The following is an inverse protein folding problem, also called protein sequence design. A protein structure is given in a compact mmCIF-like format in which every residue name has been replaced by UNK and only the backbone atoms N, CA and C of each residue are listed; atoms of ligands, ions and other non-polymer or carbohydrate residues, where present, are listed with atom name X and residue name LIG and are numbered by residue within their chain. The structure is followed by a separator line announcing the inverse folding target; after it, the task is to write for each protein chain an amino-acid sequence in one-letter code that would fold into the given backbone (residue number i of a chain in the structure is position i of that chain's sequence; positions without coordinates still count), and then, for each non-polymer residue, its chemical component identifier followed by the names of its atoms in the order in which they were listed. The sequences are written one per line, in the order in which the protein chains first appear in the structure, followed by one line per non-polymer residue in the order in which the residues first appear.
data_IF_641296178549
#
_entry.id   IF_641296178549
#
_cell.length_a   1.000
_cell.length_b   1.000
_cell.length_c   1.000
_cell.angle_alpha   90.00
_cell.angle_beta   90.00
_cell.angle_gamma   90.00
#
_symmetry.space_group_name_H-M   'P 1'
#
loop_
_entity.id
_entity.type
_entity.pdbx_description
1 polymer ?
#
# COMPACT_ATOMS: atom_id res chain seq x y z
N UNK A 1 19.43 -34.27 -24.82
CA UNK A 1 17.93 -33.84 -24.84
C UNK A 1 18.16 -32.39 -24.49
N UNK A 2 17.14 -31.76 -25.50
CA UNK A 2 17.00 -30.49 -25.47
C UNK A 2 15.32 -29.92 -25.18
N UNK A 3 14.61 -29.28 -24.06
CA UNK A 3 13.65 -28.96 -24.19
C UNK A 3 13.57 -27.57 -23.12
N UNK A 4 14.05 -26.19 -23.83
CA UNK A 4 12.69 -25.33 -23.70
C UNK A 4 12.16 -25.05 -22.76
N UNK A 5 12.71 -23.40 -22.08
CA UNK A 5 12.05 -22.51 -22.07
C UNK A 5 10.50 -21.81 -20.84
N UNK A 6 10.75 -21.10 -20.23
CA UNK A 6 10.24 -20.30 -20.02
C UNK A 6 10.32 -18.78 -19.36
N UNK A 7 10.43 -17.69 -20.27
CA UNK A 7 10.53 -16.53 -20.38
C UNK A 7 10.00 -15.58 -19.19
N UNK A 8 9.94 -15.38 -18.23
CA UNK A 8 9.11 -14.37 -17.04
C UNK A 8 9.28 -13.09 -16.96
N UNK A 9 8.46 -12.71 -18.39
CA UNK A 9 8.32 -11.30 -18.58
C UNK A 9 7.92 -10.41 -17.61
N UNK A 10 8.45 -9.38 -16.78
CA UNK A 10 8.27 -8.17 -16.19
C UNK A 10 7.09 -7.56 -16.65
N UNK A 11 6.17 -7.07 -15.67
CA UNK A 11 5.20 -6.15 -16.28
C UNK A 11 5.44 -4.88 -16.44
N UNK A 12 4.95 -4.16 -17.60
CA UNK A 12 5.68 -2.74 -17.90
C UNK A 12 4.83 -1.99 -17.50
N UNK A 13 5.58 -0.82 -17.01
CA UNK A 13 4.86 0.44 -15.97
C UNK A 13 4.57 1.00 -17.32
N UNK A 14 3.88 1.71 -17.00
CA UNK A 14 3.09 2.70 -18.08
C UNK A 14 3.10 4.17 -17.60
N UNK A 15 3.41 5.22 -18.42
CA UNK A 15 4.31 6.62 -18.37
C UNK A 15 3.33 7.74 -17.86
N UNK A 16 4.00 8.00 -16.83
CA UNK A 16 2.82 9.38 -16.75
C UNK A 16 3.10 10.61 -17.58
N UNK A 17 1.21 10.70 -17.62
CA UNK A 17 1.27 11.99 -18.48
C UNK A 17 1.19 13.56 -18.26
N UNK A 18 1.89 14.39 -18.20
CA UNK A 18 1.90 15.49 -17.89
C UNK A 18 1.12 16.79 -18.57
N UNK A 19 0.19 17.36 -18.13
CA UNK A 19 0.49 19.17 -18.16
C UNK A 19 -0.43 19.54 -19.38
N UNK A 20 -2.00 20.13 -19.24
CA UNK A 20 -1.82 21.49 -19.20
C UNK A 20 -2.16 23.05 -20.35
N UNK A 21 -3.33 23.62 -20.00
CA UNK A 21 -3.63 24.88 -20.60
C UNK A 21 -4.51 25.03 -22.03
N UNK A 22 -5.41 25.97 -22.11
CA UNK A 22 -5.98 27.09 -21.59
C UNK A 22 -7.57 27.01 -22.07
N UNK A 23 -8.27 28.10 -21.92
CA UNK A 23 -9.78 28.68 -21.89
C UNK A 23 -9.53 30.01 -22.64
N UNK A 24 -10.59 30.76 -23.06
CA UNK A 24 -10.45 32.04 -23.26
C UNK A 24 -12.63 32.52 -23.46
N UNK A 25 -11.90 33.28 -22.12
CA UNK A 25 -12.66 34.77 -22.40
C UNK A 25 -14.33 34.73 -22.12
N UNK A 26 -14.62 35.50 -21.11
CA UNK A 26 -16.06 36.50 -21.26
C UNK A 26 -16.09 37.33 -20.07
N UNK A 27 -16.68 38.48 -20.28
CA UNK A 27 -16.14 39.84 -19.64
C UNK A 27 -17.36 40.51 -18.32
N UNK A 28 -16.87 41.17 -17.86
CA UNK A 28 -17.15 41.58 -16.26
C UNK A 28 -18.11 42.29 -15.47
N UNK A 29 -18.50 42.39 -14.50
CA UNK A 29 -19.49 42.24 -13.89
C UNK A 29 -19.84 42.19 -12.33
N UNK A 30 -19.26 43.77 -11.95
CA UNK A 30 -18.87 44.85 -10.66
C UNK A 30 -19.92 43.62 -9.46
N UNK A 31 -19.51 43.96 -8.56
CA UNK A 31 -20.08 43.64 -7.05
C UNK A 31 -19.57 43.14 -6.03
N UNK A 32 -18.78 43.72 -4.83
CA UNK A 32 -18.90 42.86 -3.28
C UNK A 32 -17.48 42.77 -2.92
N UNK A 33 -16.86 43.52 -2.00
CA UNK A 33 -16.52 43.67 -0.37
C UNK A 33 -15.18 42.94 -0.70
N UNK A 34 -13.76 43.60 -0.41
CA UNK A 34 -12.96 42.50 -0.03
C UNK A 34 -13.07 42.30 1.65
N UNK A 35 -13.08 40.76 1.96
CA UNK A 35 -13.28 40.08 3.15
C UNK A 35 -12.06 39.37 2.53
N UNK A 36 -10.73 39.44 2.83
CA UNK A 36 -9.81 39.16 3.20
C UNK A 36 -9.68 38.01 4.63
N UNK A 37 -10.04 36.97 4.46
CA UNK A 37 -9.51 36.43 5.67
C UNK A 37 -9.48 34.88 5.24
N UNK A 38 -8.32 34.68 4.87
CA UNK A 38 -6.92 33.34 5.52
C UNK A 38 -7.67 32.17 5.26
N UNK A 39 -8.52 31.52 4.70
CA UNK A 39 -9.01 30.15 5.08
C UNK A 39 -8.23 29.33 3.58
N UNK A 40 -6.77 29.78 3.90
CA UNK A 40 -5.70 29.63 2.62
C UNK A 40 -4.48 28.66 3.17
N UNK A 41 -4.44 28.02 4.56
CA UNK A 41 -3.73 27.16 5.28
C UNK A 41 -4.80 26.32 5.52
N UNK A 42 -5.20 25.71 4.37
CA UNK A 42 -5.59 23.79 4.42
C UNK A 42 -4.23 23.79 4.47
N UNK A 43 -3.68 23.34 5.51
CA UNK A 43 -2.23 22.46 6.63
C UNK A 43 -2.53 21.29 4.57
N UNK A 44 -1.96 21.26 3.92
CA UNK A 44 -1.55 20.08 2.87
C UNK A 44 -1.38 18.85 3.67
N UNK A 45 -2.74 18.18 3.85
CA UNK A 45 -2.66 16.78 4.85
C UNK A 45 -1.72 15.99 4.09
N UNK A 46 -0.68 15.26 4.74
CA UNK A 46 0.25 14.26 4.38
C UNK A 46 -0.80 12.96 3.73
N UNK A 47 -1.37 12.42 2.58
CA UNK A 47 -1.91 11.43 2.25
C UNK A 47 -2.11 10.78 3.20
N UNK A 48 -3.22 10.01 3.33
CA UNK A 48 -3.35 8.89 4.41
C UNK A 48 -2.40 7.44 3.88
N UNK A 49 -1.53 7.07 4.67
CA UNK A 49 -0.53 6.31 4.70
C UNK A 49 -0.87 4.65 5.17
N UNK A 50 -1.37 3.63 4.45
CA UNK A 50 -1.93 2.43 4.76
C UNK A 50 -1.62 1.05 5.38
N UNK A 51 -1.52 0.35 5.98
CA UNK A 51 -0.41 -0.75 6.80
C UNK A 51 -1.18 -2.17 6.47
N UNK A 52 -0.64 -3.06 6.41
CA UNK A 52 -1.01 -4.64 5.85
C UNK A 52 -0.65 -5.17 7.38
N UNK A 53 -1.46 -5.57 7.90
CA UNK A 53 -1.41 -5.59 9.18
C UNK A 53 -1.38 -7.40 9.15
N UNK A 54 -0.97 -8.52 9.97
CA UNK A 54 -0.53 -9.61 10.08
C UNK A 54 -0.84 -10.26 11.45
N UNK A 55 -1.75 -11.08 11.75
CA UNK A 55 -2.29 -11.05 13.01
C UNK A 55 -1.65 -12.87 13.29
N UNK A 56 -1.45 -13.03 14.79
CA UNK A 56 -1.26 -14.20 15.31
C UNK A 56 -2.21 -15.10 15.45
N UNK A 57 -2.48 -16.16 14.82
CA UNK A 57 -3.67 -17.41 14.98
C UNK A 57 -3.25 -18.36 15.61
N UNK A 58 -4.21 -19.09 16.12
CA UNK A 58 -3.57 -20.54 16.83
C UNK A 58 -3.49 -21.65 15.65
N UNK A 59 -4.18 -21.04 14.26
CA UNK A 59 -3.84 -22.30 13.58
C UNK A 59 -2.74 -22.37 12.43
N UNK A 60 -2.33 -21.66 12.08
CA UNK A 60 -0.68 -21.38 11.61
C UNK A 60 0.54 -21.55 11.99
N UNK A 61 1.15 -22.25 11.17
CA UNK A 61 2.59 -23.01 11.95
C UNK A 61 3.54 -21.24 11.25
N UNK A 62 4.49 -21.16 12.40
CA UNK A 62 5.84 -20.33 11.95
C UNK A 62 6.11 -20.77 10.73
N UNK A 63 6.32 -21.74 10.49
CA UNK A 63 6.92 -22.50 9.38
C UNK A 63 6.32 -21.72 7.59
N UNK A 64 5.01 -21.75 8.26
CA UNK A 64 4.12 -21.43 6.54
C UNK A 64 4.15 -19.98 6.83
N UNK A 65 4.04 -19.40 7.45
CA UNK A 65 3.74 -17.64 7.91
C UNK A 65 4.89 -17.48 6.96
N UNK A 66 6.25 -17.41 7.74
CA UNK A 66 7.76 -17.49 7.14
C UNK A 66 7.91 -17.93 5.20
N UNK A 67 7.31 -19.04 5.12
CA UNK A 67 6.94 -19.53 3.81
C UNK A 67 6.34 -18.25 2.57
N UNK A 68 4.99 -17.86 3.23
CA UNK A 68 3.67 -16.94 2.71
C UNK A 68 4.54 -15.72 2.49
N UNK A 69 5.26 -15.17 3.46
CA UNK A 69 6.07 -14.26 3.56
C UNK A 69 7.45 -14.25 2.52
N UNK A 70 8.08 -14.84 2.19
CA UNK A 70 9.06 -15.19 1.19
C UNK A 70 8.07 -15.46 -0.16
N UNK A 71 7.31 -16.23 -0.26
CA UNK A 71 6.64 -16.37 -1.95
C UNK A 71 6.01 -15.45 -2.53
N UNK A 72 5.14 -14.73 -1.49
CA UNK A 72 4.02 -13.20 -1.38
C UNK A 72 5.03 -12.37 -2.09
N UNK A 73 5.71 -11.53 -0.55
CA UNK A 73 6.20 -10.42 -0.81
C UNK A 73 7.72 -10.36 -1.12
N UNK A 74 8.06 -11.80 -1.63
CA UNK A 74 9.64 -11.72 -1.84
C UNK A 74 10.98 -11.33 -0.90
N UNK A 75 10.54 -11.47 0.20
CA UNK A 75 11.44 -11.26 1.68
C UNK A 75 12.42 -12.15 1.71
N UNK A 76 13.61 -12.08 2.07
CA UNK A 76 14.52 -12.85 2.20
C UNK A 76 14.19 -13.55 3.55
N UNK A 77 14.94 -14.55 3.71
CA UNK A 77 14.87 -15.81 4.92
C UNK A 77 14.76 -14.86 5.86
N UNK A 78 16.00 -13.98 6.17
CA UNK A 78 16.09 -13.23 7.47
C UNK A 78 15.01 -12.22 8.20
N UNK A 79 14.81 -11.66 7.00
CA UNK A 79 13.31 -10.65 7.17
C UNK A 79 12.03 -11.58 7.21
N UNK A 80 11.89 -12.22 6.32
CA UNK A 80 10.51 -13.29 6.81
C UNK A 80 10.48 -13.86 8.02
N UNK A 81 11.38 -14.52 8.45
CA UNK A 81 11.71 -15.12 9.79
C UNK A 81 11.62 -14.01 11.22
N UNK A 82 12.26 -12.82 10.84
CA UNK A 82 12.10 -11.93 11.72
C UNK A 82 10.52 -11.12 11.91
N UNK A 83 9.76 -10.98 10.67
CA UNK A 83 8.57 -10.65 10.93
C UNK A 83 7.53 -11.78 11.27
N UNK A 84 7.88 -13.12 11.08
CA UNK A 84 7.20 -14.15 11.98
C UNK A 84 7.70 -14.24 12.94
N UNK A 85 8.87 -13.97 13.93
CA UNK A 85 8.68 -13.64 15.09
C UNK A 85 7.63 -12.68 15.92
N UNK A 86 7.73 -11.66 14.77
CA UNK A 86 7.07 -10.69 15.67
C UNK A 86 5.76 -11.26 15.55
N UNK A 87 5.22 -11.50 14.00
CA UNK A 87 3.80 -11.99 14.52
C UNK A 87 3.84 -12.77 16.07
N UNK A 88 4.11 -13.52 15.78
CA UNK A 88 4.69 -14.82 16.98
C UNK A 88 4.32 -14.28 18.42
N UNK A 89 5.48 -13.17 18.82
CA UNK A 89 5.97 -12.59 19.98
C UNK A 89 4.96 -12.05 20.61
N UNK A 90 4.58 -10.68 19.54
CA UNK A 90 4.12 -9.39 19.91
C UNK A 90 2.44 -9.31 19.19
N UNK A 91 1.83 -10.59 18.70
CA UNK A 91 1.03 -11.18 18.09
C UNK A 91 0.62 -9.98 16.94
N UNK A 92 1.09 -9.72 16.54
CA UNK A 92 1.00 -8.60 14.97
C UNK A 92 2.09 -8.38 14.91
N UNK A 93 2.58 -8.15 13.49
CA UNK A 93 3.25 -7.16 12.54
C UNK A 93 2.78 -6.55 11.35
N UNK A 94 3.44 -5.29 10.65
CA UNK A 94 3.01 -4.64 9.87
C UNK A 94 4.10 -5.25 8.56
N UNK A 95 3.44 -6.05 7.24
CA UNK A 95 4.01 -6.46 6.20
C UNK A 95 4.28 -5.64 4.87
N UNK A 96 3.29 -4.82 5.02
CA UNK A 96 3.41 -3.72 3.67
C UNK A 96 2.77 -2.37 4.34
N UNK A 97 3.52 -1.20 3.66
CA UNK A 97 2.92 -0.33 3.96
C UNK A 97 3.01 0.57 2.18
N UNK A 98 1.40 1.36 2.10
CA UNK A 98 1.60 2.22 1.29
C UNK A 98 -0.12 2.49 0.96
N UNK A 99 -0.41 3.20 -0.51
CA UNK A 99 -1.53 3.55 -0.93
C UNK A 99 -2.55 2.59 -0.54
N UNK A 100 -4.02 2.91 0.02
CA UNK A 100 -5.13 2.09 0.10
C UNK A 100 -5.31 1.04 -0.65
N UNK A 101 -5.32 1.15 -1.59
CA UNK A 101 -6.01 0.27 -3.22
C UNK A 101 -4.60 -1.07 -3.12
N UNK A 102 -3.51 -0.45 -2.90
CA UNK A 102 -2.39 -1.69 -2.95
C UNK A 102 -2.14 -2.33 -1.37
N UNK A 103 -2.96 -1.74 -0.57
CA UNK A 103 -2.73 -2.84 0.85
C UNK A 103 -3.93 -3.03 1.54
N UNK A 104 -4.92 -2.80 0.51
CA UNK A 104 -6.31 -4.11 0.71
C UNK A 104 -6.28 -5.02 -0.66
N UNK A 105 -5.49 -4.61 -1.66
CA UNK A 105 -5.18 -5.82 -2.29
C UNK A 105 -4.05 -7.51 -1.52
N UNK A 106 -3.26 -6.64 -0.66
CA UNK A 106 -2.08 -7.47 0.00
C UNK A 106 -2.76 -7.95 1.24
N UNK A 107 -3.96 -7.09 2.16
CA UNK A 107 -5.06 -8.16 3.16
C UNK A 107 -5.90 -9.14 2.23
N UNK A 108 -6.70 -9.39 0.86
CA UNK A 108 -7.13 -9.72 0.44
C UNK A 108 -5.97 -11.11 0.26
N UNK A 109 -5.12 -11.06 -0.55
CA UNK A 109 -3.96 -12.09 -0.49
C UNK A 109 -3.92 -12.83 0.53
N UNK A 110 -3.51 -12.60 2.05
CA UNK A 110 -3.31 -12.78 3.34
C UNK A 110 -4.45 -13.88 3.52
N UNK A 111 -5.80 -13.42 3.51
CA UNK A 111 -6.74 -14.08 3.79
C UNK A 111 -6.95 -15.11 2.99
N UNK A 112 -6.67 -14.78 1.28
CA UNK A 112 -6.37 -16.02 0.42
C UNK A 112 -5.33 -17.01 0.98
N UNK A 113 -4.32 -16.51 1.47
CA UNK A 113 -3.54 -17.60 2.04
C UNK A 113 -3.78 -18.40 3.72
N UNK A 114 -5.10 -18.22 4.30
CA UNK A 114 -5.44 -18.13 5.49
C UNK A 114 -4.98 -17.85 6.39
N UNK A 115 -4.22 -16.41 6.41
CA UNK A 115 -3.42 -15.81 7.19
C UNK A 115 -4.71 -14.42 7.51
N UNK A 116 -4.85 -14.37 8.63
CA UNK A 116 -5.61 -13.29 9.53
C UNK A 116 -4.78 -11.71 9.24
N UNK A 117 -5.22 -10.82 8.30
CA UNK A 117 -4.55 -9.92 8.45
C UNK A 117 -5.95 -8.53 8.05
N UNK A 118 -5.26 -7.47 8.72
CA UNK A 118 -5.98 -6.04 8.65
C UNK A 118 -5.36 -5.27 8.05
N UNK A 119 -6.10 -4.21 7.41
CA UNK A 119 -6.30 -2.66 6.91
C UNK A 119 -6.08 -1.66 7.87
N UNK A 120 -4.73 -0.99 8.59
CA UNK A 120 -4.54 0.06 9.14
C UNK A 120 -3.95 1.57 8.95
N UNK A 121 -4.79 2.41 9.25
CA UNK A 121 -4.52 3.62 8.62
C UNK A 121 -3.21 4.20 9.74
N UNK A 122 -2.12 4.73 8.79
CA UNK A 122 -1.08 5.38 9.93
C UNK A 122 -0.78 6.66 10.11
N UNK A 123 -1.24 7.39 10.85
CA UNK A 123 -1.81 8.76 11.02
C UNK A 123 -0.15 8.96 11.12
N UNK A 124 0.14 10.16 10.91
CA UNK A 124 1.55 10.70 10.51
C UNK A 124 2.09 11.69 11.37
#
# INVERSE_FOLDING_TARGET
MTTTTADARAPRLLPAARRAADPPAGDPGSGTSTGSDTSLLERAATPPVWSCVVWNDPVNLMTYVSYVFRSYFGFTRERADELMLRVHEDGRAVVATGIREEIERHVLAMHGYGLWATLERVDA
#
